data_IF_292710066276
#
_entry.id   IF_292710066276
#
_cell.length_a   1.000
_cell.length_b   1.000
_cell.length_c   1.000
_cell.angle_alpha   90.00
_cell.angle_beta   90.00
_cell.angle_gamma   90.00
#
_symmetry.space_group_name_H-M   'P 1'
#
loop_
_entity.id
_entity.type
_entity.pdbx_description
1 polymer ?
#
# COMPACT_ATOMS: atom_id res chain seq x y z
N UNK A 1 -23.22 -46.19 -11.27
CA UNK A 1 -21.39 -45.75 -12.28
C UNK A 1 -21.84 -44.37 -12.51
N UNK A 2 -23.26 -44.25 -13.33
CA UNK A 2 -22.59 -42.82 -14.22
C UNK A 2 -22.43 -41.45 -13.19
N UNK A 3 -23.38 -41.74 -11.98
CA UNK A 3 -22.95 -40.40 -10.65
C UNK A 3 -21.22 -39.88 -10.26
N UNK A 4 -20.70 -41.75 -10.01
CA UNK A 4 -19.69 -41.56 -10.01
C UNK A 4 -18.29 -40.49 -10.97
N UNK A 5 -18.36 -40.87 -12.23
CA UNK A 5 -18.04 -40.23 -13.26
C UNK A 5 -18.52 -38.77 -13.59
N UNK A 6 -19.30 -38.47 -13.32
CA UNK A 6 -19.63 -36.89 -13.09
C UNK A 6 -18.82 -36.29 -12.14
N UNK A 7 -19.09 -36.66 -10.67
CA UNK A 7 -18.25 -36.13 -9.47
C UNK A 7 -16.74 -36.06 -10.02
N UNK A 8 -15.55 -37.55 -10.75
CA UNK A 8 -14.73 -37.58 -10.70
C UNK A 8 -14.27 -35.91 -11.87
N UNK A 9 -15.43 -36.37 -13.27
CA UNK A 9 -15.06 -34.71 -13.80
C UNK A 9 -14.80 -33.80 -13.62
N UNK A 10 -16.29 -33.49 -12.26
CA UNK A 10 -16.07 -32.11 -11.98
C UNK A 10 -14.79 -31.95 -10.75
N UNK A 11 -14.31 -32.60 -10.06
CA UNK A 11 -13.32 -32.56 -9.05
C UNK A 11 -12.15 -32.30 -10.04
N UNK A 12 -12.03 -33.08 -11.17
CA UNK A 12 -10.57 -33.10 -11.81
C UNK A 12 -10.80 -31.37 -12.74
N UNK A 13 -11.84 -30.88 -12.89
CA UNK A 13 -12.25 -29.21 -13.45
C UNK A 13 -12.05 -28.22 -12.15
N UNK A 14 -11.83 -28.56 -11.02
CA UNK A 14 -11.47 -27.73 -10.09
C UNK A 14 -10.06 -28.01 -9.98
N UNK A 15 -9.53 -28.81 -10.01
CA UNK A 15 -7.68 -28.68 -10.04
C UNK A 15 -7.24 -28.14 -11.36
N UNK A 16 -8.04 -28.14 -12.16
CA UNK A 16 -7.25 -27.20 -13.59
C UNK A 16 -6.88 -25.82 -13.16
N UNK A 17 -8.05 -25.76 -12.46
CA UNK A 17 -8.02 -24.03 -12.39
C UNK A 17 -7.16 -23.37 -10.87
N UNK A 18 -6.23 -24.67 -10.35
CA UNK A 18 -5.32 -24.32 -9.03
C UNK A 18 -3.71 -24.03 -9.73
N UNK A 19 -3.67 -23.92 -10.92
CA UNK A 19 -2.20 -23.86 -11.18
C UNK A 19 -1.49 -22.81 -11.10
N UNK A 20 -1.14 -22.33 -9.55
CA UNK A 20 -0.48 -21.32 -9.23
C UNK A 20 0.43 -20.38 -10.71
N UNK A 21 0.26 -19.19 -11.31
CA UNK A 21 1.00 -19.02 -11.74
C UNK A 21 2.30 -18.28 -11.21
N UNK A 22 3.20 -18.84 -11.70
CA UNK A 22 4.55 -18.35 -11.30
C UNK A 22 5.18 -17.40 -12.64
N UNK A 23 5.61 -16.45 -11.91
CA UNK A 23 6.52 -14.90 -12.94
C UNK A 23 7.67 -15.53 -13.23
N UNK A 24 7.43 -15.13 -14.47
CA UNK A 24 8.33 -15.87 -14.99
C UNK A 24 10.34 -14.73 -14.85
N UNK A 25 10.97 -14.88 -14.71
CA UNK A 25 12.33 -14.06 -13.71
C UNK A 25 12.46 -12.82 -15.20
N UNK A 26 12.50 -13.30 -16.44
CA UNK A 26 12.56 -12.13 -17.62
C UNK A 26 11.14 -11.14 -17.64
N UNK A 27 10.09 -11.73 -17.35
CA UNK A 27 8.97 -10.44 -16.53
C UNK A 27 9.18 -9.77 -15.78
N UNK A 28 9.52 -10.43 -14.52
CA UNK A 28 10.11 -10.35 -13.42
C UNK A 28 10.68 -8.76 -13.41
N UNK A 29 12.25 -9.12 -14.68
CA UNK A 29 12.95 -8.42 -14.58
C UNK A 29 12.46 -7.24 -15.24
N UNK A 30 11.79 -6.72 -16.45
CA UNK A 30 11.40 -6.27 -17.31
C UNK A 30 10.71 -5.50 -16.16
N UNK A 31 9.33 -5.68 -15.67
CA UNK A 31 8.74 -5.06 -14.41
C UNK A 31 9.32 -4.25 -13.45
N UNK A 32 10.55 -4.78 -13.14
CA UNK A 32 11.53 -3.90 -12.00
C UNK A 32 11.78 -2.85 -12.74
N UNK A 33 12.52 -2.70 -13.83
CA UNK A 33 13.08 -1.59 -15.08
C UNK A 33 11.78 -1.04 -15.04
N UNK A 34 10.54 -0.61 -15.22
CA UNK A 34 9.33 -0.01 -15.48
C UNK A 34 9.33 0.99 -14.26
N UNK A 35 9.16 0.12 -12.94
CA UNK A 35 8.78 0.26 -11.82
C UNK A 35 9.86 0.78 -10.78
N UNK A 36 10.69 0.23 -10.51
CA UNK A 36 11.68 0.01 -9.30
C UNK A 36 11.59 1.76 -8.84
N UNK A 37 11.93 2.66 -9.63
CA UNK A 37 11.69 4.27 -8.98
C UNK A 37 10.81 4.43 -8.73
N UNK A 38 9.35 4.17 -9.19
CA UNK A 38 8.22 4.83 -8.97
C UNK A 38 8.10 4.14 -7.87
N UNK A 39 7.89 2.94 -7.57
CA UNK A 39 7.65 2.09 -5.79
C UNK A 39 8.92 2.70 -5.14
N UNK A 40 9.92 3.39 -5.19
CA UNK A 40 10.18 4.48 -4.26
C UNK A 40 9.95 5.40 -3.89
N UNK A 41 9.24 6.48 -4.73
CA UNK A 41 8.33 7.22 -5.00
C UNK A 41 6.80 6.74 -3.81
N UNK A 42 6.05 5.60 -4.39
CA UNK A 42 5.35 5.29 -3.40
C UNK A 42 5.43 5.15 -1.85
N UNK A 43 6.72 4.41 -2.15
CA UNK A 43 7.34 4.12 -0.48
C UNK A 43 7.04 5.18 0.47
N UNK A 44 8.14 6.00 -0.70
CA UNK A 44 8.03 7.58 0.41
C UNK A 44 6.63 8.32 0.65
N UNK A 45 6.00 8.30 -0.10
CA UNK A 45 4.87 8.94 -0.05
C UNK A 45 3.72 8.85 1.03
N UNK A 46 3.85 6.78 1.31
CA UNK A 46 3.39 6.29 2.02
C UNK A 46 3.98 6.51 3.69
N UNK A 47 5.06 6.70 3.67
CA UNK A 47 6.01 7.08 4.98
C UNK A 47 5.54 8.39 5.13
N UNK A 48 5.82 9.15 4.64
CA UNK A 48 5.82 10.68 4.90
C UNK A 48 4.56 11.08 4.88
N UNK A 49 3.12 10.53 4.54
CA UNK A 49 1.69 10.46 5.05
C UNK A 49 1.41 9.95 6.51
N UNK A 50 2.04 8.71 6.78
CA UNK A 50 1.75 8.47 7.87
C UNK A 50 2.28 9.10 8.91
N UNK A 51 4.25 9.60 8.89
CA UNK A 51 4.58 10.68 9.67
C UNK A 51 3.97 11.67 10.33
N UNK A 52 3.05 12.40 8.99
CA UNK A 52 2.18 13.51 8.84
C UNK A 52 0.97 13.59 10.03
N UNK A 53 0.13 12.02 9.83
CA UNK A 53 -1.09 11.88 10.70
C UNK A 53 -0.41 11.40 12.15
N UNK A 54 0.78 10.72 12.19
CA UNK A 54 1.42 10.33 13.55
C UNK A 54 1.51 12.12 14.34
N UNK A 55 2.00 12.53 13.85
CA UNK A 55 2.30 14.21 13.92
C UNK A 55 1.57 15.06 14.87
N UNK A 56 -0.02 14.56 13.72
CA UNK A 56 -1.12 15.51 13.78
C UNK A 56 -1.96 14.97 15.30
N UNK A 57 -1.66 13.42 15.16
CA UNK A 57 -2.39 12.35 16.60
C UNK A 57 -1.31 13.30 18.13
N UNK A 58 -0.15 13.30 17.60
CA UNK A 58 0.64 13.42 18.75
C UNK A 58 0.79 15.05 19.29
N UNK A 59 0.83 15.76 18.32
CA UNK A 59 0.65 17.56 18.77
C UNK A 59 0.63 18.44 17.96
N UNK A 60 -1.11 18.16 17.82
CA UNK A 60 -2.55 19.17 17.20
C UNK A 60 -2.07 20.91 17.47
N UNK A 61 -1.76 20.33 18.71
CA UNK A 61 -1.16 21.91 19.52
C UNK A 61 -0.57 22.77 19.11
N UNK A 62 0.74 22.06 18.76
CA UNK A 62 2.17 22.24 18.62
C UNK A 62 2.91 22.39 17.25
N UNK A 63 1.83 21.71 16.10
CA UNK A 63 2.43 21.96 14.71
C UNK A 63 2.10 23.15 13.93
N UNK A 64 3.00 23.69 13.97
CA UNK A 64 2.37 24.99 12.32
C UNK A 64 1.67 24.59 11.15
N UNK A 65 0.89 25.30 10.71
CA UNK A 65 0.23 24.98 9.64
C UNK A 65 0.88 24.74 8.28
N UNK A 66 1.82 25.20 8.17
CA UNK A 66 2.73 25.24 7.06
C UNK A 66 3.71 23.88 7.28
N UNK A 67 3.70 23.47 8.23
CA UNK A 67 4.61 22.18 8.27
C UNK A 67 3.72 21.25 7.96
N UNK A 68 2.36 20.87 8.14
CA UNK A 68 1.16 19.71 7.65
C UNK A 68 0.87 20.10 6.58
N UNK A 69 0.97 21.76 5.77
CA UNK A 69 1.13 21.86 4.22
C UNK A 69 2.56 21.63 3.53
N UNK A 70 3.77 21.24 4.01
CA UNK A 70 4.98 21.26 3.31
C UNK A 70 5.15 19.97 3.31
N UNK A 71 3.92 18.71 4.35
CA UNK A 71 4.46 17.55 4.14
C UNK A 71 3.29 17.54 3.27
N UNK A 72 2.15 17.62 3.10
CA UNK A 72 0.97 17.34 2.01
C UNK A 72 1.54 17.42 0.72
N UNK A 73 2.15 18.39 0.44
CA UNK A 73 2.87 18.53 -1.03
C UNK A 73 3.73 17.66 -1.23
N UNK A 74 4.43 17.64 -0.10
CA UNK A 74 5.78 16.21 -0.33
C UNK A 74 5.17 14.94 -0.53
N UNK A 75 3.71 14.62 -0.35
CA UNK A 75 3.17 13.57 -0.39
C UNK A 75 2.79 13.73 -1.90
N UNK A 76 1.66 14.45 -1.95
CA UNK A 76 1.52 14.93 -3.71
C UNK A 76 2.87 14.66 -4.80
N UNK A 77 4.05 15.65 -4.44
CA UNK A 77 4.71 15.07 -5.31
C UNK A 77 5.67 13.82 -5.72
N UNK A 78 5.78 12.93 -4.36
CA UNK A 78 5.79 11.91 -4.73
C UNK A 78 4.63 11.16 -5.23
N UNK A 79 3.56 10.96 -4.71
CA UNK A 79 2.31 10.68 -6.16
C UNK A 79 2.64 10.77 -7.21
N UNK A 80 3.07 11.89 -7.98
CA UNK A 80 3.28 12.52 -9.20
C UNK A 80 4.47 11.93 -9.91
N UNK A 81 5.31 11.61 -9.03
CA UNK A 81 6.62 10.96 -9.71
C UNK A 81 5.91 9.21 -9.55
N UNK A 82 5.39 8.47 -8.61
CA UNK A 82 5.03 7.19 -8.63
C UNK A 82 4.21 7.33 -9.89
N UNK A 83 2.83 8.37 -10.60
CA UNK A 83 2.60 8.21 -12.00
C UNK A 83 1.37 8.31 -11.38
N UNK A 84 0.26 9.33 -12.70
CA UNK A 84 -1.20 9.11 -12.27
C UNK A 84 -1.74 8.14 -12.33
N UNK A 85 -3.30 7.07 -11.68
CA UNK A 85 -3.24 6.10 -11.87
C UNK A 85 -4.03 5.94 -13.31
N UNK A 86 -4.41 6.43 -14.25
CA UNK A 86 -4.83 6.12 -15.22
C UNK A 86 -3.85 6.20 -16.33
N UNK A 87 -2.62 7.47 -16.45
CA UNK A 87 -1.39 6.22 -16.99
C UNK A 87 -1.18 4.97 -16.68
N UNK A 88 -0.59 5.08 -15.01
CA UNK A 88 -0.21 3.82 -14.92
C UNK A 88 -0.87 2.50 -15.58
N UNK A 89 -2.40 2.24 -15.45
CA UNK A 89 -3.48 1.74 -15.96
C UNK A 89 -2.94 1.14 -17.76
N UNK A 90 -2.09 2.00 -17.96
CA UNK A 90 -1.72 1.98 -19.72
C UNK A 90 -0.09 1.75 -19.89
N UNK A 91 0.42 1.36 -18.62
CA UNK A 91 2.09 1.04 -18.41
C UNK A 91 2.25 -0.41 -19.42
N UNK A 92 3.06 0.06 -20.56
CA UNK A 92 2.98 -1.88 -21.22
C UNK A 92 3.85 -2.59 -20.06
N UNK A 93 3.14 -3.12 -18.94
CA UNK A 93 3.94 -4.33 -18.17
C UNK A 93 3.61 -5.85 -19.10
N UNK A 94 4.26 -6.87 -18.47
CA UNK A 94 4.21 -8.05 -18.70
C UNK A 94 2.97 -8.72 -18.85
N UNK A 95 3.11 -10.00 -19.43
CA UNK A 95 1.50 -10.29 -19.50
C UNK A 95 1.19 -11.13 -18.31
N UNK A 96 1.96 -11.66 -17.52
CA UNK A 96 1.57 -12.15 -16.68
C UNK A 96 -0.07 -11.74 -16.08
N UNK A 97 -0.68 -13.05 -15.15
CA UNK A 97 -1.49 -12.15 -14.51
C UNK A 97 -1.62 -12.01 -13.06
N UNK A 98 -0.07 -12.50 -12.58
CA UNK A 98 0.28 -12.38 -10.89
C UNK A 98 0.55 -10.91 -11.49
N UNK A 99 1.84 -10.58 -12.10
CA UNK A 99 2.11 -9.34 -12.50
C UNK A 99 1.24 -8.02 -12.14
N UNK A 100 0.09 -8.48 -13.16
CA UNK A 100 -1.07 -8.04 -13.31
C UNK A 100 -1.70 -7.30 -11.84
N UNK A 101 -1.77 -8.08 -11.24
CA UNK A 101 -2.61 -8.19 -10.04
C UNK A 101 -1.84 -7.34 -8.97
N UNK A 102 -0.31 -7.65 -8.95
CA UNK A 102 0.70 -6.67 -7.87
C UNK A 102 0.54 -5.20 -8.99
N UNK A 103 0.40 -5.28 -10.00
CA UNK A 103 0.56 -3.92 -10.34
C UNK A 103 -0.97 -3.13 -10.07
N UNK A 104 -2.12 -3.77 -10.06
CA UNK A 104 -3.51 -3.02 -9.85
C UNK A 104 -3.36 -3.00 -8.35
N UNK A 105 -3.08 -3.52 -7.47
CA UNK A 105 -2.46 -3.23 -5.89
C UNK A 105 -1.86 -2.16 -5.78
N UNK A 106 -0.63 -1.71 -6.74
CA UNK A 106 0.40 -0.52 -6.63
C UNK A 106 -0.66 0.52 -7.24
N UNK A 107 -1.26 0.35 -8.09
CA UNK A 107 -2.47 1.60 -8.19
C UNK A 107 -3.46 1.65 -7.42
N UNK A 108 -3.94 0.94 -6.54
CA UNK A 108 -5.01 1.39 -5.82
C UNK A 108 -4.68 1.62 -4.59
N UNK A 109 -3.19 1.51 -4.28
CA UNK A 109 -2.53 2.14 -3.18
C UNK A 109 -2.18 3.36 -3.39
N UNK A 110 -1.86 4.00 -4.52
CA UNK A 110 -1.63 5.14 -4.85
C UNK A 110 -3.15 6.30 -4.74
N UNK A 111 -4.39 5.62 -5.24
CA UNK A 111 -5.60 5.82 -5.29
C UNK A 111 -5.62 6.05 -3.95
N UNK A 112 -5.82 4.85 -2.84
CA UNK A 112 -6.10 5.88 -1.77
C UNK A 112 -5.25 6.58 -0.68
N UNK A 113 -4.20 7.11 -0.79
CA UNK A 113 -3.00 7.92 -0.74
C UNK A 113 -3.42 9.38 -1.12
N UNK A 114 -3.87 9.36 -2.43
CA UNK A 114 -4.58 10.82 -2.87
C UNK A 114 -5.55 10.89 -2.20
N UNK A 115 -6.87 10.14 -2.07
CA UNK A 115 -8.05 10.14 -1.37
C UNK A 115 -7.71 10.71 0.32
N UNK A 116 -6.92 9.90 1.06
CA UNK A 116 -6.23 10.55 1.99
C UNK A 116 -5.90 11.71 2.15
N UNK A 117 -4.51 12.39 1.57
CA UNK A 117 -4.38 13.44 0.84
C UNK A 117 -4.97 14.78 0.94
N UNK A 118 -6.28 13.93 -0.08
CA UNK A 118 -7.73 15.27 -0.07
C UNK A 118 -8.56 15.57 0.45
N UNK A 119 -8.82 14.46 1.17
CA UNK A 119 -10.04 14.43 3.09
C UNK A 119 -8.61 15.03 3.82
N UNK A 120 -7.59 15.20 3.81
CA UNK A 120 -7.02 15.97 5.21
C UNK A 120 -6.77 17.49 4.60
N UNK A 121 -6.76 17.66 3.14
CA UNK A 121 -6.86 19.40 2.54
C UNK A 121 -7.70 19.75 3.03
N UNK A 122 -9.10 19.23 2.15
CA UNK A 122 -10.61 19.15 1.93
C UNK A 122 -11.72 19.96 3.25
N UNK A 123 -10.33 19.28 4.12
CA UNK A 123 -11.51 19.21 5.50
C UNK A 123 -10.92 19.85 6.98
N UNK A 124 -9.58 20.16 6.24
CA UNK A 124 -8.55 21.00 7.16
C UNK A 124 -9.01 20.61 8.56
N UNK A 125 -7.93 19.07 8.28
CA UNK A 125 -7.83 18.27 9.30
C UNK A 125 -9.06 17.76 10.16
N UNK A 126 -10.23 18.00 9.95
CA UNK A 126 -11.21 17.84 11.18
C UNK A 126 -11.47 16.70 10.96
N UNK A 127 -11.79 15.91 12.31
CA UNK A 127 -11.18 14.09 13.25
C UNK A 127 -11.95 13.25 12.20
N UNK A 128 -13.38 13.42 11.47
CA UNK A 128 -13.90 12.29 10.48
C UNK A 128 -12.83 12.29 9.42
N UNK A 129 -12.42 13.17 9.01
CA UNK A 129 -10.88 13.28 7.69
C UNK A 129 -9.54 12.51 7.94
N UNK A 130 -9.65 12.76 9.45
CA UNK A 130 -8.17 12.40 9.99
C UNK A 130 -8.27 10.59 9.98
N UNK A 131 -9.71 10.30 10.69
CA UNK A 131 -9.75 8.72 10.62
C UNK A 131 -9.79 7.55 9.39
N UNK A 132 -10.50 9.22 8.52
CA UNK A 132 -10.56 8.10 6.93
C UNK A 132 -9.11 8.28 6.24
N UNK A 133 -8.32 9.09 6.53
CA UNK A 133 -7.05 9.13 5.80
C UNK A 133 -6.07 7.86 6.28
N UNK A 134 -6.26 8.02 8.39
CA UNK A 134 -5.67 6.79 8.25
C UNK A 134 -5.97 5.32 7.99
N UNK A 135 -7.42 5.16 8.06
CA UNK A 135 -7.75 3.90 7.54
C UNK A 135 -7.26 3.75 5.94
N UNK A 136 -7.55 5.00 4.93
CA UNK A 136 -6.80 4.65 3.61
C UNK A 136 -5.08 4.12 3.51
N UNK A 137 -4.38 5.72 4.36
CA UNK A 137 -2.73 4.72 4.70
C UNK A 137 -2.59 3.76 4.90
N UNK A 138 -3.49 3.04 5.68
CA UNK A 138 -3.22 1.27 6.38
C UNK A 138 -3.26 1.20 5.29
N UNK A 139 -4.43 0.44 4.43
CA UNK A 139 -4.93 -0.04 3.68
C UNK A 139 -3.72 -0.16 2.20
N UNK A 140 -3.78 0.75 2.21
CA UNK A 140 -2.25 1.41 1.15
C UNK A 140 -1.13 0.91 1.47
N UNK A 141 -0.48 0.84 3.02
CA UNK A 141 0.49 0.49 3.31
C UNK A 141 0.70 -1.27 2.89
N UNK A 142 -0.46 -2.02 3.21
CA UNK A 142 -0.85 -3.25 3.58
C UNK A 142 -0.39 -3.64 1.63
N UNK A 143 -1.44 -3.05 0.99
CA UNK A 143 -1.30 -3.45 -0.84
C UNK A 143 0.44 -2.97 -0.98
N UNK A 144 0.80 -1.72 -0.78
CA UNK A 144 2.59 -2.00 -1.41
C UNK A 144 3.46 -3.28 -0.50
N UNK A 145 3.00 -2.92 0.92
CA UNK A 145 4.21 -4.34 1.11
C UNK A 145 4.12 -5.72 0.84
N UNK A 146 2.56 -5.95 0.64
CA UNK A 146 2.29 -7.28 0.04
C UNK A 146 2.29 -7.48 -1.32
N UNK A 147 2.79 -6.25 -2.20
CA UNK A 147 3.25 -6.30 -3.52
C UNK A 147 5.15 -6.35 -3.51
N UNK A 148 5.39 -5.05 -2.87
CA UNK A 148 6.97 -5.25 -2.79
C UNK A 148 7.28 -6.85 -2.34
N UNK A 149 6.88 -7.40 -1.23
CA UNK A 149 7.27 -8.98 -1.36
C UNK A 149 7.29 -9.97 -2.16
N UNK A 150 6.08 -9.79 -3.22
CA UNK A 150 6.01 -10.37 -4.54
C UNK A 150 7.14 -10.10 -5.43
N UNK A 151 7.22 -8.71 -5.58
CA UNK A 151 8.47 -8.44 -6.86
C UNK A 151 9.75 -8.57 -6.50
N UNK A 152 10.16 -8.30 -4.95
CA UNK A 152 11.37 -8.54 -4.60
C UNK A 152 11.73 -9.83 -3.90
N UNK A 153 11.14 -10.68 -3.71
CA UNK A 153 10.96 -11.95 -2.69
C UNK A 153 11.81 -11.66 -2.02
N UNK A 154 11.42 -11.11 -0.74
CA UNK A 154 12.47 -10.35 0.76
C UNK A 154 12.88 -12.40 0.95
N UNK A 155 13.37 -12.94 1.26
CA UNK A 155 13.93 -14.33 2.02
C UNK A 155 12.48 -14.39 3.23
N UNK A 156 12.06 -15.39 3.26
CA UNK A 156 10.72 -15.80 4.10
C UNK A 156 10.81 -15.51 5.59
N UNK A 157 12.73 -15.30 6.21
CA UNK A 157 12.92 -14.70 7.39
C UNK A 157 12.90 -13.91 7.79
N UNK A 158 11.92 -12.75 7.35
CA UNK A 158 12.15 -11.44 7.50
C UNK A 158 10.52 -10.89 7.39
N UNK A 159 9.97 -11.59 8.07
CA UNK A 159 8.31 -11.22 8.59
C UNK A 159 8.19 -9.91 9.01
N UNK A 160 7.97 -9.12 8.15
CA UNK A 160 7.58 -7.56 8.13
C UNK A 160 5.74 -7.65 8.18
N UNK A 161 5.48 -8.31 9.60
CA UNK A 161 4.27 -8.26 9.92
C UNK A 161 3.65 -6.93 10.11
N UNK A 162 2.52 -6.72 8.95
CA UNK A 162 1.76 -5.38 9.21
C UNK A 162 1.50 -5.23 10.23
N UNK A 163 1.93 -3.98 10.98
CA UNK A 163 1.32 -4.03 12.45
C UNK A 163 0.38 -3.32 12.41
N UNK A 164 -0.61 -4.45 12.51
CA UNK A 164 -2.55 -4.22 12.37
C UNK A 164 -3.41 -3.55 13.84
N UNK A 165 -2.47 -3.94 15.29
CA UNK A 165 -2.66 -3.23 16.34
C UNK A 165 -2.30 -1.80 16.50
N UNK A 166 -3.07 -0.64 16.38
CA UNK A 166 -3.16 0.48 16.73
C UNK A 166 -3.61 -0.02 18.51
N UNK A 167 -2.62 0.69 19.48
CA UNK A 167 -2.95 1.03 20.74
C UNK A 167 -3.64 2.28 20.85
N UNK A 168 -5.32 1.57 21.03
CA UNK A 168 -6.26 2.38 21.59
C UNK A 168 -6.01 2.79 22.25
N UNK A 169 -5.93 4.32 22.22
CA UNK A 169 -5.05 5.13 23.85
C UNK A 169 -7.10 5.61 24.47
N UNK A 170 -7.13 5.37 26.02
CA UNK A 170 -7.87 6.36 26.89
C UNK A 170 -7.38 7.97 26.60
N UNK A 171 -8.29 8.64 26.80
CA UNK A 171 -8.51 10.14 26.45
C UNK A 171 -7.87 10.57 27.95
N UNK A 172 -6.47 11.01 27.54
CA UNK A 172 -5.48 11.30 28.55
C UNK A 172 -4.44 10.56 28.38
N UNK A 173 -4.56 8.88 28.49
CA UNK A 173 -3.32 8.90 28.05
C UNK A 173 -2.06 9.28 27.19
N UNK A 174 -0.89 9.04 27.96
CA UNK A 174 0.69 9.40 26.62
C UNK A 174 0.97 8.56 25.87
N UNK A 175 1.37 7.93 25.02
CA UNK A 175 2.31 6.95 24.61
C UNK A 175 3.69 7.07 25.45
N UNK A 176 4.12 5.25 25.69
CA UNK A 176 5.40 5.71 26.51
C UNK A 176 6.19 6.12 25.24
N UNK A 177 7.03 6.52 25.58
CA UNK A 177 8.11 7.02 24.18
C UNK A 177 9.17 5.95 23.99
N UNK A 178 8.87 5.25 22.98
CA UNK A 178 9.85 4.57 22.61
C UNK A 178 11.29 5.03 22.56
N UNK A 179 12.48 4.31 23.89
CA UNK A 179 13.55 4.96 23.27
C UNK A 179 14.44 4.07 22.47
N UNK A 180 14.51 4.54 21.15
CA UNK A 180 15.87 4.11 19.95
C UNK A 180 17.17 4.04 21.00
N UNK A 181 17.25 3.30 21.83
CA UNK A 181 18.65 2.89 22.38
C UNK A 181 19.54 1.28 21.33
N UNK A 182 19.84 2.03 20.36
CA UNK A 182 21.74 1.11 19.82
C UNK A 182 21.10 -0.02 19.32
#
# INVERSE_FOLDING_TARGET
MKKLKLFCVLVCSFFLLSCEEKISEEDLNTYKSIMDVRLGHLGNAIIIQGRLLDAFNLRNDRADEDHFKEAEELVKGNLELFGRPDELKKLPIPRSGKLKKVHSSLIEASELLIQASNALEDNAWLGGSVSYAERNLEIARVNFQTAIKEIYAIEDDKEVKPAMEYPEYDVGEKPERFDFKK
#
